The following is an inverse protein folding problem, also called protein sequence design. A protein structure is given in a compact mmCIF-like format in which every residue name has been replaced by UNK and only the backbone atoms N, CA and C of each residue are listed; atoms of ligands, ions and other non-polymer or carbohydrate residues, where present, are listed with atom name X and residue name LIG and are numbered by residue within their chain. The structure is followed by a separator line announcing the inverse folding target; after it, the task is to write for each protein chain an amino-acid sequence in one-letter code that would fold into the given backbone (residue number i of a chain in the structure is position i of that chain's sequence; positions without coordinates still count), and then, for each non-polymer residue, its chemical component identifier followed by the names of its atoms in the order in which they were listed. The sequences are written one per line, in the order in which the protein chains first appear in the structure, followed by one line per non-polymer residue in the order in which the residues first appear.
data_IF_643190905814
#
_entry.id   IF_643190905814
#
_cell.length_a   1.000
_cell.length_b   1.000
_cell.length_c   1.000
_cell.angle_alpha   90.00
_cell.angle_beta   90.00
_cell.angle_gamma   90.00
#
_symmetry.space_group_name_H-M   'P 1'
#
loop_
_entity.id
_entity.type
_entity.pdbx_description
1 polymer ?
#
# COMPACT_ATOMS: atom_id res chain seq x y z
N UNK A 1 10.85 6.97 -10.73
CA UNK A 1 10.46 5.93 -9.83
C UNK A 1 11.17 4.46 -10.41
N UNK A 2 11.34 3.90 -9.00
CA UNK A 2 11.97 2.53 -8.62
C UNK A 2 10.63 1.44 -9.15
N UNK A 3 11.16 0.24 -9.69
CA UNK A 3 10.57 -0.72 -10.38
C UNK A 3 10.36 -0.97 -9.15
N UNK A 4 8.67 -1.88 -9.04
CA UNK A 4 8.70 -2.97 -7.80
C UNK A 4 8.60 -3.84 -8.06
N UNK A 5 9.53 -4.67 -7.66
CA UNK A 5 9.65 -6.10 -7.90
C UNK A 5 8.27 -6.90 -7.21
N UNK A 6 7.76 -6.44 -5.96
CA UNK A 6 6.37 -7.29 -5.39
C UNK A 6 5.61 -7.15 -6.12
N UNK A 7 5.15 -5.79 -7.09
CA UNK A 7 3.66 -5.87 -8.01
C UNK A 7 4.46 -6.36 -9.54
N UNK A 8 5.64 -6.61 -9.71
CA UNK A 8 5.99 -7.19 -10.67
C UNK A 8 5.91 -8.70 -10.80
N UNK A 9 6.41 -9.74 -9.24
CA UNK A 9 6.27 -10.75 -9.11
C UNK A 9 4.81 -11.16 -9.01
N UNK A 10 3.79 -10.52 -8.37
CA UNK A 10 2.22 -11.17 -8.37
C UNK A 10 2.13 -10.91 -9.59
N UNK A 11 1.90 -9.73 -10.36
CA UNK A 11 1.06 -9.40 -12.01
C UNK A 11 1.77 -10.89 -13.29
N UNK A 12 3.13 -11.92 -12.57
CA UNK A 12 3.23 -12.48 -13.61
C UNK A 12 3.16 -13.96 -12.30
N UNK A 13 1.82 -13.78 -11.77
CA UNK A 13 1.58 -15.03 -11.36
C UNK A 13 2.63 -15.75 -10.03
N UNK A 14 3.61 -15.20 -9.80
CA UNK A 14 4.71 -15.25 -8.83
C UNK A 14 4.13 -15.20 -7.17
N UNK A 15 4.87 -15.71 -6.34
CA UNK A 15 4.95 -15.29 -4.58
C UNK A 15 5.96 -14.08 -4.06
N UNK A 16 5.51 -13.49 -3.35
CA UNK A 16 6.28 -11.97 -2.72
C UNK A 16 5.96 -12.33 -1.05
N UNK A 17 7.20 -12.75 -0.41
CA UNK A 17 7.04 -12.75 0.87
C UNK A 17 7.96 -11.79 1.62
N UNK A 18 6.60 -11.14 2.83
CA UNK A 18 7.31 -10.08 3.54
C UNK A 18 6.71 -9.79 5.14
N UNK A 19 6.62 -8.88 5.78
CA UNK A 19 6.23 -8.60 6.87
C UNK A 19 5.77 -7.41 7.15
N UNK A 20 5.05 -6.86 8.31
CA UNK A 20 4.25 -6.19 8.89
C UNK A 20 4.94 -5.95 9.97
N UNK A 21 4.68 -3.93 10.22
CA UNK A 21 5.33 -3.70 11.38
C UNK A 21 4.35 -2.84 11.91
N UNK A 22 4.14 -2.72 13.24
CA UNK A 22 2.87 -1.99 14.02
C UNK A 22 3.62 -1.01 15.08
N UNK A 23 4.81 -1.70 15.68
CA UNK A 23 5.18 -0.70 16.82
C UNK A 23 6.50 -0.14 16.79
N UNK A 24 7.61 -0.75 16.08
CA UNK A 24 8.90 -0.45 16.36
C UNK A 24 9.15 0.22 14.75
N UNK A 25 9.46 1.24 15.02
CA UNK A 25 10.29 2.03 13.80
C UNK A 25 11.89 2.58 13.72
N UNK A 26 12.37 1.38 14.81
CA UNK A 26 13.88 2.02 14.23
C UNK A 26 13.90 1.98 12.52
N UNK A 27 15.42 2.70 12.39
CA UNK A 27 15.93 3.07 11.11
C UNK A 27 15.86 2.07 10.30
N UNK A 28 16.78 1.03 10.79
CA UNK A 28 17.43 -0.37 10.96
C UNK A 28 16.20 -1.55 10.12
N UNK A 29 14.98 -1.03 10.18
CA UNK A 29 13.86 -2.20 10.58
C UNK A 29 13.84 -2.94 9.12
N UNK A 30 13.49 -1.80 8.13
CA UNK A 30 13.39 -2.33 6.49
C UNK A 30 15.32 -2.82 6.37
N UNK A 31 16.22 -2.33 6.62
CA UNK A 31 17.65 -3.35 6.23
C UNK A 31 17.18 -4.97 6.70
N UNK A 32 16.80 -5.10 7.97
CA UNK A 32 17.02 -6.14 8.82
C UNK A 32 15.83 -7.28 7.80
N UNK A 33 14.83 -6.54 7.97
CA UNK A 33 13.48 -7.43 6.84
C UNK A 33 14.54 -7.65 5.78
N UNK A 34 15.08 -6.84 4.89
CA UNK A 34 15.58 -7.41 3.49
C UNK A 34 16.87 -8.58 3.73
N UNK A 35 17.42 -8.39 4.79
CA UNK A 35 18.44 -8.96 4.71
C UNK A 35 17.94 -10.53 5.28
N UNK A 36 16.49 -10.91 5.77
CA UNK A 36 16.16 -11.78 6.27
C UNK A 36 15.41 -12.22 4.92
N UNK A 37 15.39 -11.34 3.83
CA UNK A 37 15.02 -11.92 2.43
C UNK A 37 13.76 -11.89 2.47
N UNK A 38 12.93 -10.34 3.33
CA UNK A 38 11.67 -10.08 2.89
C UNK A 38 11.45 -9.16 1.54
N UNK A 39 10.13 -9.43 0.88
CA UNK A 39 10.01 -8.66 -0.56
C UNK A 39 9.86 -7.34 -0.37
N UNK A 40 9.32 -7.26 0.84
CA UNK A 40 8.25 -5.98 1.18
C UNK A 40 8.10 -5.86 2.51
N UNK A 41 7.99 -4.34 3.49
CA UNK A 41 7.71 -4.34 4.32
C UNK A 41 6.76 -2.87 3.84
N UNK A 42 5.52 -3.83 5.50
CA UNK A 42 4.03 -2.87 5.47
C UNK A 42 4.42 -2.44 6.70
N UNK A 43 4.44 -0.82 6.86
CA UNK A 43 4.24 0.32 8.04
C UNK A 43 3.00 0.48 7.93
N UNK A 44 2.47 0.15 8.95
CA UNK A 44 0.56 0.11 9.84
C UNK A 44 0.82 1.40 10.33
N UNK A 45 -0.32 2.29 9.93
CA UNK A 45 -0.49 3.65 10.16
C UNK A 45 -1.90 3.53 11.00
N UNK A 46 -2.77 2.38 10.88
CA UNK A 46 -4.28 2.23 11.37
C UNK A 46 -4.03 1.24 12.90
N UNK A 47 -3.62 0.99 13.40
CA UNK A 47 -2.96 0.14 14.77
C UNK A 47 -1.60 1.16 15.08
N UNK A 48 -1.27 2.19 15.08
CA UNK A 48 -0.04 2.79 15.35
C UNK A 48 0.13 4.20 15.53
N UNK A 49 1.08 4.49 16.55
CA UNK A 49 0.78 5.45 17.00
C UNK A 49 1.66 6.82 15.48
N UNK A 50 2.20 6.34 14.34
CA UNK A 50 2.94 6.97 13.30
C UNK A 50 2.32 7.71 12.52
N UNK A 51 3.10 9.23 12.54
CA UNK A 51 2.60 10.21 12.23
C UNK A 51 3.56 10.28 10.61
N UNK A 52 3.13 11.44 9.79
CA UNK A 52 3.89 11.69 8.64
C UNK A 52 5.37 11.52 8.98
N UNK A 53 5.81 12.43 9.63
CA UNK A 53 7.22 12.19 9.92
C UNK A 53 7.80 11.16 10.46
N UNK A 54 7.22 10.21 11.08
CA UNK A 54 7.74 8.67 11.43
C UNK A 54 7.66 8.42 9.98
N UNK A 55 6.50 8.29 9.30
CA UNK A 55 6.59 7.67 8.06
C UNK A 55 7.49 8.24 6.80
N UNK A 56 7.89 9.28 7.01
CA UNK A 56 9.03 9.92 6.17
C UNK A 56 10.00 9.55 6.31
N UNK A 57 10.47 9.21 7.59
CA UNK A 57 11.96 7.84 8.23
C UNK A 57 11.83 6.90 7.62
N UNK A 58 11.03 5.79 8.16
CA UNK A 58 11.27 4.88 7.37
C UNK A 58 10.91 4.70 5.77
N UNK A 59 10.30 5.52 5.17
CA UNK A 59 10.08 5.50 4.05
C UNK A 59 11.71 5.94 3.35
N UNK A 60 12.35 6.72 3.94
CA UNK A 60 13.44 7.46 3.32
C UNK A 60 14.33 5.96 3.71
N UNK A 61 14.49 5.21 4.79
CA UNK A 61 15.76 4.38 5.17
C UNK A 61 15.00 2.93 4.67
N UNK A 62 14.09 2.61 4.31
CA UNK A 62 14.11 1.21 3.79
C UNK A 62 13.63 1.69 2.27
N UNK A 63 14.01 2.77 1.25
CA UNK A 63 14.01 2.60 -0.04
C UNK A 63 15.44 2.73 -0.22
N UNK A 64 16.11 2.93 1.04
CA UNK A 64 17.53 2.58 0.98
C UNK A 64 18.14 1.32 1.02
N UNK A 65 16.92 0.50 1.39
CA UNK A 65 17.31 -1.23 1.39
C UNK A 65 16.80 -1.83 0.17
N UNK A 66 16.94 -3.26 0.14
CA UNK A 66 16.33 -4.35 -1.22
C UNK A 66 15.39 -5.02 -0.51
N UNK A 67 14.30 -3.70 -0.54
CA UNK A 67 12.98 -3.95 0.19
C UNK A 67 11.49 -2.88 -0.63
N UNK A 68 10.88 -3.48 -0.68
CA UNK A 68 9.35 -2.74 -1.18
C UNK A 68 9.13 -2.23 0.04
N UNK A 69 8.92 -0.96 0.64
CA UNK A 69 8.05 -0.13 1.55
C UNK A 69 7.36 0.02 1.27
N UNK A 70 5.72 -0.27 1.69
CA UNK A 70 4.23 -0.28 1.80
C UNK A 70 3.81 0.40 2.98
N UNK A 71 2.79 1.27 2.66
CA UNK A 71 1.96 2.01 4.06
C UNK A 71 0.45 1.46 4.19
N UNK A 72 0.25 0.91 5.23
CA UNK A 72 -1.27 0.80 5.49
C UNK A 72 -1.96 1.54 6.04
N UNK A 73 -2.54 2.48 5.50
CA UNK A 73 -3.48 4.11 6.12
C UNK A 73 -4.68 3.72 6.08
N UNK A 74 -5.22 4.60 7.46
CA UNK A 74 -5.96 4.41 8.35
C UNK A 74 -7.69 4.11 8.21
N UNK A 75 -7.89 5.25 6.70
CA UNK A 75 -8.83 5.00 5.97
C UNK A 75 -8.89 5.35 4.85
N UNK A 76 -9.57 5.21 3.82
CA UNK A 76 -9.75 5.39 2.26
C UNK A 76 -10.09 6.89 2.32
N UNK A 77 -9.66 7.81 2.34
CA UNK A 77 -9.52 9.32 2.24
C UNK A 77 -8.02 9.79 1.43
N UNK A 78 -8.68 10.80 0.30
CA UNK A 78 -7.27 11.54 -0.24
C UNK A 78 -6.07 11.64 0.00
N UNK A 79 -6.43 12.53 1.70
CA UNK A 79 -5.18 13.08 2.36
C UNK A 79 -4.39 11.84 2.55
N UNK A 80 -4.78 10.62 2.82
CA UNK A 80 -4.09 9.37 4.02
C UNK A 80 -3.65 8.93 2.52
N UNK A 81 -3.98 8.90 1.44
CA UNK A 81 -3.52 8.29 0.18
C UNK A 81 -2.58 8.79 -0.55
N UNK A 82 -2.59 10.14 -0.24
CA UNK A 82 -2.10 10.59 -1.56
C UNK A 82 -0.38 11.15 -0.46
N UNK A 83 -0.37 11.02 0.70
CA UNK A 83 0.68 11.88 1.13
C UNK A 83 1.82 10.61 1.45
N UNK A 84 1.27 9.72 2.09
CA UNK A 84 2.02 8.61 2.42
C UNK A 84 2.91 8.05 0.93
N UNK A 85 2.67 8.21 -0.10
CA UNK A 85 2.57 7.96 -1.83
C UNK A 85 4.15 9.18 -1.76
N UNK A 86 3.77 10.80 -1.69
CA UNK A 86 4.87 11.49 -1.62
C UNK A 86 6.20 11.19 -0.62
N UNK A 87 5.79 11.09 0.49
CA UNK A 87 6.49 10.12 1.29
C UNK A 87 7.37 9.16 0.61
N UNK A 88 7.33 8.83 0.03
CA UNK A 88 8.42 7.47 -0.82
C UNK A 88 7.68 6.27 -0.68
N UNK A 89 6.49 6.18 -0.05
CA UNK A 89 5.46 4.50 -0.60
C UNK A 89 5.82 4.04 -1.46
N UNK A 90 5.77 2.73 -1.74
CA UNK A 90 6.16 1.78 -3.00
C UNK A 90 4.63 1.59 -3.39
N UNK A 91 3.55 1.72 -2.45
CA UNK A 91 2.56 1.29 -2.64
C UNK A 91 1.23 1.46 -1.32
N UNK A 92 0.07 0.87 -1.29
CA UNK A 92 -0.62 1.45 -0.06
C UNK A 92 -1.84 0.34 0.47
N UNK A 93 -1.90 0.06 1.06
CA UNK A 93 -2.87 -0.82 1.69
C UNK A 93 -4.46 -0.16 2.32
N UNK A 94 -5.40 -0.54 2.23
CA UNK A 94 -6.31 0.13 2.77
C UNK A 94 -7.43 -0.91 3.10
N UNK A 95 -7.80 -0.23 5.10
CA UNK A 95 -9.00 -1.34 5.40
C UNK A 95 -10.21 -1.48 4.85
N UNK A 96 -11.36 -2.48 5.34
CA UNK A 96 -12.53 -2.34 5.37
C UNK A 96 -13.06 -2.14 4.00
N UNK A 97 -12.59 -2.59 3.05
CA UNK A 97 -12.97 -2.57 1.58
C UNK A 97 -14.38 -2.98 1.51
N UNK A 98 -15.57 -2.33 1.20
CA UNK A 98 -16.95 -3.20 1.11
C UNK A 98 -17.75 -2.96 -0.24
N UNK A 99 -17.25 -2.09 -0.67
CA UNK A 99 -17.64 -1.71 -1.85
C UNK A 99 -17.00 -1.78 -3.28
N UNK A 100 -17.23 -1.48 -4.40
CA UNK A 100 -16.59 -0.74 -5.66
C UNK A 100 -16.34 -0.09 -5.60
N UNK A 101 -17.01 1.38 -5.29
CA UNK A 101 -17.10 2.38 -5.18
C UNK A 101 -16.01 3.30 -4.60
N UNK A 102 -15.78 2.70 -2.87
CA UNK A 102 -14.86 2.82 -2.30
C UNK A 102 -13.17 2.39 -3.08
N UNK A 103 -13.12 0.88 -3.57
CA UNK A 103 -11.97 0.42 -4.37
C UNK A 103 -11.91 1.55 -5.55
N UNK A 104 -12.50 2.01 -6.29
CA UNK A 104 -12.77 3.34 -7.29
C UNK A 104 -11.94 4.48 -6.56
N UNK A 105 -12.24 5.30 -5.50
CA UNK A 105 -11.58 6.00 -4.23
C UNK A 105 -10.80 5.90 -4.59
N UNK A 106 -10.35 5.22 -4.07
CA UNK A 106 -8.81 4.20 -3.12
C UNK A 106 -7.56 4.56 -4.63
N UNK A 107 -8.14 3.80 -5.67
CA UNK A 107 -6.76 4.01 -7.21
C UNK A 107 -7.76 5.48 -7.29
N UNK A 108 -8.05 6.26 -7.94
CA UNK A 108 -8.44 7.65 -8.10
C UNK A 108 -7.54 8.23 -7.71
N UNK A 109 -7.06 8.19 -6.21
CA UNK A 109 -6.60 9.37 -5.32
C UNK A 109 -5.21 8.70 -5.08
N UNK A 110 -4.71 7.57 -5.34
CA UNK A 110 -3.90 7.04 -5.76
C UNK A 110 -2.88 7.13 -7.06
N UNK A 111 -3.44 7.23 -8.04
CA UNK A 111 -3.40 7.41 -9.54
C UNK A 111 -3.39 8.67 -10.22
N UNK A 112 -1.99 9.04 -10.62
CA UNK A 112 -2.00 10.40 -11.62
C UNK A 112 -2.98 10.41 -12.72
N UNK A 113 -3.60 11.87 -13.24
CA UNK A 113 -4.43 11.41 -14.44
C UNK A 113 -3.47 10.73 -15.82
N UNK A 114 -4.19 10.56 -16.46
CA UNK A 114 -5.77 10.09 -16.85
C UNK A 114 -6.02 9.09 -16.03
N UNK A 115 -5.69 8.19 -15.50
CA UNK A 115 -6.22 6.79 -14.81
C UNK A 115 -6.34 7.42 -12.88
N UNK A 116 -6.06 8.60 -12.87
CA UNK A 116 -6.49 8.99 -10.98
C UNK A 116 -6.81 10.53 -10.91
N UNK A 117 -6.56 10.83 -9.73
CA UNK A 117 -6.85 12.46 -9.53
C UNK A 117 -5.85 12.84 -8.53
N UNK A 118 -4.86 12.03 -8.45
CA UNK A 118 -3.57 12.20 -7.26
C UNK A 118 -3.16 13.89 -7.83
N UNK A 119 -2.95 14.58 -6.54
CA UNK A 119 -2.40 16.01 -7.03
C UNK A 119 -0.39 15.90 -7.29
N UNK A 120 0.05 16.55 -7.93
CA UNK A 120 1.65 16.29 -8.30
C UNK A 120 2.88 17.27 -7.43
N UNK A 121 3.51 16.24 -7.24
CA UNK A 121 4.62 16.91 -6.22
C UNK A 121 5.69 16.02 -7.21
N UNK A 122 6.78 16.95 -7.81
CA UNK A 122 7.80 16.52 -8.14
C UNK A 122 9.42 17.18 -7.32
N UNK A 123 10.28 15.82 -7.75
CA UNK A 123 11.50 16.32 -6.52
C UNK A 123 11.34 16.14 -5.37
N UNK A 124 10.69 15.45 -4.94
CA UNK A 124 10.67 14.65 -3.64
C UNK A 124 10.71 13.64 -3.73
N UNK A 125 10.54 12.99 -2.35
CA UNK A 125 10.81 11.59 -1.61
C UNK A 125 10.60 10.36 -2.56
N UNK A 126 9.50 10.31 -3.11
CA UNK A 126 8.94 9.42 -3.88
C UNK A 126 9.61 9.77 -5.43
N UNK A 127 9.95 9.81 -5.81
CA UNK A 127 11.26 10.23 -7.15
C UNK A 127 12.52 10.21 -6.78
N UNK A 128 13.13 10.17 -5.19
CA UNK A 128 14.09 10.29 -5.05
C UNK A 128 14.81 11.39 -5.51
N UNK A 129 14.01 12.73 -5.32
CA UNK A 129 14.77 13.95 -5.52
C UNK A 129 15.29 14.29 -6.82
N UNK A 130 14.95 13.35 -7.66
CA UNK A 130 15.70 13.36 -9.20
C UNK A 130 14.62 14.03 -9.79
N UNK A 131 15.19 14.79 -11.22
CA UNK A 131 14.53 16.02 -11.91
C UNK A 131 14.41 14.78 -13.26
N UNK A 132 13.94 15.95 -14.59
CA UNK A 132 13.51 15.38 -15.68
C UNK A 132 11.93 15.04 -15.93
N UNK A 133 11.93 14.57 -17.03
CA UNK A 133 10.24 14.45 -17.41
C UNK A 133 9.24 14.30 -16.40
N UNK A 134 8.49 15.17 -15.84
CA UNK A 134 7.12 14.59 -15.21
C UNK A 134 6.09 13.94 -15.86
N UNK A 135 5.73 14.13 -17.40
CA UNK A 135 4.64 12.50 -18.07
C UNK A 135 5.20 11.54 -17.31
N UNK A 136 6.44 10.92 -18.18
CA UNK A 136 7.34 9.85 -17.62
C UNK A 136 7.30 9.46 -16.03
N UNK A 137 7.22 10.70 -15.37
CA UNK A 137 7.28 9.55 -14.23
C UNK A 137 5.94 9.46 -13.48
N UNK A 138 4.80 10.54 -14.22
CA UNK A 138 3.38 10.19 -13.69
C UNK A 138 3.13 8.64 -13.76
N UNK A 139 3.67 8.41 -15.31
CA UNK A 139 3.24 6.93 -16.25
C UNK A 139 3.89 6.27 -14.81
N UNK A 140 5.32 6.24 -14.91
CA UNK A 140 5.86 5.10 -14.08
C UNK A 140 5.48 5.22 -12.54
N UNK A 141 4.92 6.20 -11.94
CA UNK A 141 4.26 6.14 -10.63
C UNK A 141 3.04 5.13 -10.61
N UNK A 142 2.13 5.18 -11.70
CA UNK A 142 0.96 5.08 -11.95
C UNK A 142 1.50 3.18 -12.25
N UNK A 143 1.99 2.64 -13.37
CA UNK A 143 3.29 1.61 -13.31
C UNK A 143 3.15 0.91 -12.31
N UNK A 144 4.10 1.34 -10.93
CA UNK A 144 4.88 0.98 -10.04
C UNK A 144 4.38 0.62 -9.06
N UNK A 145 3.46 1.60 -8.52
CA UNK A 145 2.42 1.94 -7.14
C UNK A 145 1.48 0.55 -7.11
N UNK A 146 1.74 -0.22 -5.84
CA UNK A 146 1.07 -1.30 -5.59
C UNK A 146 0.14 -1.29 -4.49
N UNK A 147 -1.63 -1.20 -5.16
CA UNK A 147 -2.75 -0.66 -4.38
C UNK A 147 -2.82 -2.32 -3.47
N UNK A 148 -3.52 -2.35 -2.43
CA UNK A 148 -3.83 -3.34 -2.03
C UNK A 148 -5.28 -3.41 -1.04
N UNK A 149 -6.50 -3.90 -1.50
CA UNK A 149 -7.65 -3.71 -0.07
C UNK A 149 -7.82 -4.81 0.51
N UNK A 150 -8.09 -4.59 1.83
CA UNK A 150 -8.75 -5.52 3.10
C UNK A 150 -9.85 -5.98 2.52
N UNK A 151 -10.43 -7.47 2.44
CA UNK A 151 -11.48 -7.67 2.32
C UNK A 151 -11.56 -8.57 4.01
N UNK A 152 -12.35 -7.94 4.77
CA UNK A 152 -12.15 -8.25 6.26
C UNK A 152 -13.42 -7.97 7.42
N UNK A 153 -14.52 -7.79 5.90
CA UNK A 153 -16.05 -7.69 6.44
C UNK A 153 -16.85 -8.33 5.59
N UNK A 154 -17.78 -9.07 6.42
CA UNK A 154 -19.19 -9.67 5.39
C UNK A 154 -19.65 -8.89 4.36
N UNK A 155 -19.81 -7.46 4.29
CA UNK A 155 -20.08 -6.80 3.34
C UNK A 155 -18.85 -7.03 2.21
N UNK A 156 -17.23 -6.84 2.49
CA UNK A 156 -16.18 -6.94 1.52
C UNK A 156 -16.69 -8.24 0.92
N UNK A 157 -16.89 -9.67 1.69
CA UNK A 157 -17.09 -10.79 1.48
C UNK A 157 -17.76 -11.12 -0.06
N UNK A 158 -19.11 -10.28 0.36
CA UNK A 158 -20.28 -10.21 -0.32
C UNK A 158 -20.40 -9.67 -1.89
N UNK A 159 -19.33 -8.38 -1.66
CA UNK A 159 -19.04 -7.46 -2.85
C UNK A 159 -17.48 -7.82 -3.59
N UNK A 160 -16.86 -9.20 -2.92
CA UNK A 160 -15.47 -8.88 -3.69
C UNK A 160 -15.51 -9.34 -5.01
N UNK A 161 -16.05 -9.62 -6.10
CA UNK A 161 -15.92 -9.51 -7.36
C UNK A 161 -15.87 -8.37 -7.76
N UNK A 162 -16.87 -7.92 -7.08
CA UNK A 162 -17.38 -6.16 -7.74
C UNK A 162 -15.44 -5.12 -7.39
N UNK A 163 -15.65 -5.55 -5.99
CA UNK A 163 -14.35 -5.26 -5.85
C UNK A 163 -13.03 -4.99 -6.77
N UNK A 164 -12.78 -6.47 -6.79
CA UNK A 164 -11.72 -7.29 -7.48
C UNK A 164 -11.73 -6.98 -9.13
N UNK A 165 -12.75 -6.77 -9.87
CA UNK A 165 -13.02 -6.27 -11.08
C UNK A 165 -12.72 -4.58 -10.77
N UNK A 166 -12.33 -3.87 -9.97
CA UNK A 166 -11.75 -2.56 -10.39
C UNK A 166 -10.24 -1.94 -10.55
N UNK A 167 -10.40 -1.65 -12.07
CA UNK A 167 -9.00 -1.84 -12.86
C UNK A 167 -8.19 -0.72 -11.75
N UNK A 168 -6.97 -1.15 -11.47
CA UNK A 168 -5.82 -0.62 -10.88
C UNK A 168 -5.41 -0.89 -9.24
N UNK A 169 -6.47 -1.59 -9.01
CA UNK A 169 -6.56 -2.39 -7.51
C UNK A 169 -5.87 -3.58 -7.97
N UNK A 170 -4.59 -3.27 -7.32
CA UNK A 170 -3.73 -5.24 -7.69
C UNK A 170 -3.79 -6.36 -6.98
N UNK A 171 -4.01 -5.71 -5.37
CA UNK A 171 -4.36 -7.09 -4.50
C UNK A 171 -5.42 -6.99 -3.61
N UNK A 172 -5.92 -7.85 -3.93
CA UNK A 172 -7.32 -8.24 -2.18
C UNK A 172 -6.74 -9.24 -1.41
N UNK A 173 -6.73 -8.17 0.03
CA UNK A 173 -5.78 -9.24 1.14
C UNK A 173 -6.81 -9.59 2.24
N UNK A 174 -7.18 -10.51 2.70
CA UNK A 174 -7.80 -10.89 4.10
C UNK A 174 -7.42 -10.45 5.44
N UNK A 175 -8.09 -9.60 5.61
CA UNK A 175 -7.93 -9.14 7.48
C UNK A 175 -8.46 -10.35 8.39
N UNK A 176 -7.70 -11.90 8.77
CA UNK A 176 -8.72 -12.19 8.82
C UNK A 176 -8.86 -12.02 10.56
N UNK A 177 -8.35 -11.45 11.13
CA UNK A 177 -8.96 -10.30 12.65
C UNK A 177 -10.09 -10.10 13.00
N UNK A 178 -10.17 -8.68 11.65
CA UNK A 178 -12.01 -7.91 11.51
C UNK A 178 -12.89 -9.20 10.58
N UNK A 179 -12.29 -9.76 9.90
CA UNK A 179 -13.36 -10.16 9.27
C UNK A 179 -13.78 -11.74 10.44
N UNK A 180 -13.27 -12.27 11.14
CA UNK A 180 -13.64 -12.94 12.32
C UNK A 180 -14.64 -12.15 12.97
N UNK A 181 -14.23 -10.61 13.61
CA UNK A 181 -15.07 -10.17 14.30
C UNK A 181 -16.32 -9.63 13.74
N UNK A 182 -16.55 -9.51 11.98
CA UNK A 182 -17.43 -8.99 11.11
C UNK A 182 -18.54 -10.26 11.16
N UNK A 183 -17.77 -11.56 11.18
CA UNK A 183 -18.91 -12.50 11.10
C UNK A 183 -19.39 -13.01 12.59
N UNK A 184 -18.92 -12.22 13.58
CA UNK A 184 -19.47 -13.11 15.06
C UNK A 184 -18.70 -13.84 15.39
N UNK A 185 -17.88 -13.74 15.31
CA UNK A 185 -16.80 -15.45 15.44
C UNK A 185 -15.74 -14.95 15.91
N UNK A 186 -15.02 -14.09 16.79
CA UNK A 186 -13.89 -13.42 17.15
C UNK A 186 -13.08 -14.22 17.02
N UNK A 187 -11.58 -14.37 16.76
CA UNK A 187 -10.24 -15.12 16.85
C UNK A 187 -10.86 -17.20 16.29
N UNK A 188 -11.73 -17.37 15.49
CA UNK A 188 -12.54 -18.66 15.23
C UNK A 188 -11.59 -18.60 13.77
N UNK A 189 -10.56 -18.39 13.38
CA UNK A 189 -10.13 -18.90 12.13
C UNK A 189 -10.35 -20.28 11.59
N UNK A 190 -10.45 -20.85 11.87
CA UNK A 190 -11.07 -22.47 11.87
C UNK A 190 -12.27 -23.03 11.87
N UNK A 191 -13.58 -21.62 12.06
CA UNK A 191 -14.94 -22.25 11.81
C UNK A 191 -14.84 -22.94 10.35
#
# INVERSE_FOLDING_TARGET
MRANKVKRALSQGGVSIGTAFFEFNTTGIARIAANAGADFALFDTEHTGWDADTVRTLMATARAADIVPLVRVPATQYHLIARPLDLGAMGLMIPMVESEEQARLFVRSAKYPPEGGRGAAFGVAHDDYEGGDVAAKMKNANAEGLLIGLIETVAGVENVEKIAAVDGLDVLWIGHFDLTNSMSIPGQFTH
#
